data_IF_106197654486
#
_entry.id   IF_106197654486
#
_cell.length_a   1.000
_cell.length_b   1.000
_cell.length_c   1.000
_cell.angle_alpha   90.00
_cell.angle_beta   90.00
_cell.angle_gamma   90.00
#
_symmetry.space_group_name_H-M   'P 1'
#
loop_
_entity.id
_entity.type
_entity.pdbx_description
1 polymer ?
#
# COMPACT_ATOMS: atom_id res chain seq x y z
N UNK A 1 -76.17 -7.25 -9.64
CA UNK A 1 -76.06 -8.39 -9.41
C UNK A 1 -75.43 -9.24 -9.59
N UNK A 2 -74.56 -9.91 -8.75
CA UNK A 2 -74.82 -10.53 -7.48
C UNK A 2 -73.13 -10.44 -6.61
N UNK A 3 -73.19 -9.86 -5.72
CA UNK A 3 -72.26 -10.27 -4.78
C UNK A 3 -72.23 -11.31 -3.97
N UNK A 4 -70.95 -11.80 -3.39
CA UNK A 4 -70.78 -13.13 -2.35
C UNK A 4 -69.11 -12.93 -1.94
N UNK A 5 -68.75 -12.47 -1.52
CA UNK A 5 -68.27 -11.89 -0.05
C UNK A 5 -67.61 -13.61 0.24
N UNK A 6 -66.13 -13.16 1.20
CA UNK A 6 -65.79 -13.68 2.26
C UNK A 6 -64.34 -13.08 2.16
N UNK A 7 -64.35 -12.17 3.68
CA UNK A 7 -62.88 -12.10 4.25
C UNK A 7 -62.28 -12.47 5.13
N UNK A 8 -61.40 -12.14 5.79
CA UNK A 8 -59.42 -12.41 5.96
C UNK A 8 -58.80 -13.05 6.39
N UNK A 9 -58.02 -13.86 6.47
CA UNK A 9 -57.07 -14.49 7.28
C UNK A 9 -55.86 -13.61 7.21
N UNK A 10 -55.59 -12.84 8.68
CA UNK A 10 -54.10 -12.14 8.43
C UNK A 10 -53.27 -13.27 8.87
N UNK A 11 -51.69 -12.55 8.28
CA UNK A 11 -50.74 -13.25 8.37
C UNK A 11 -49.91 -12.10 9.51
N UNK A 12 -49.89 -12.14 10.50
CA UNK A 12 -49.25 -11.32 11.21
C UNK A 12 -48.21 -11.97 10.64
N UNK A 13 -47.21 -11.19 10.29
CA UNK A 13 -45.51 -11.19 9.70
C UNK A 13 -44.77 -10.51 11.13
N UNK A 14 -44.32 -11.87 11.35
CA UNK A 14 -43.04 -11.48 12.31
C UNK A 14 -42.18 -11.21 12.11
N UNK A 15 -41.76 -9.84 12.19
CA UNK A 15 -40.58 -8.76 11.54
C UNK A 15 -39.23 -10.00 12.27
N UNK A 16 -38.24 -9.59 11.56
CA UNK A 16 -36.83 -10.62 11.67
C UNK A 16 -36.06 -9.77 12.97
N UNK A 17 -36.53 -9.24 13.74
CA UNK A 17 -36.05 -8.86 14.64
C UNK A 17 -36.66 -8.83 16.32
N UNK A 18 -37.38 -10.31 16.00
CA UNK A 18 -37.73 -10.94 17.28
C UNK A 18 -36.66 -12.44 17.77
N UNK A 19 -35.79 -12.33 17.13
CA UNK A 19 -35.67 -13.89 17.56
C UNK A 19 -33.85 -13.57 18.19
N UNK A 20 -34.11 -12.28 18.73
CA UNK A 20 -32.65 -11.52 19.12
C UNK A 20 -33.01 -11.21 20.40
N UNK A 21 -33.48 -12.26 21.19
CA UNK A 21 -33.14 -12.14 22.57
C UNK A 21 -32.77 -12.89 23.27
N UNK A 22 -31.52 -13.27 24.20
CA UNK A 22 -30.61 -13.75 24.97
C UNK A 22 -31.30 -15.36 25.43
N UNK A 23 -30.07 -16.27 25.12
CA UNK A 23 -29.28 -16.45 26.37
C UNK A 23 -28.58 -18.19 25.73
N UNK A 24 -26.98 -17.98 26.72
CA UNK A 24 -26.72 -19.23 26.84
C UNK A 24 -26.21 -20.15 26.15
N UNK A 25 -24.51 -20.50 26.01
CA UNK A 25 -24.16 -21.90 25.67
C UNK A 25 -24.50 -22.86 25.82
N UNK A 26 -24.58 -23.24 24.31
CA UNK A 26 -24.91 -24.58 23.84
C UNK A 26 -24.41 -24.92 22.07
N UNK A 27 -23.65 -26.15 21.77
CA UNK A 27 -23.13 -26.72 20.72
C UNK A 27 -24.27 -27.28 20.12
N UNK A 28 -24.89 -26.78 19.08
CA UNK A 28 -25.77 -26.78 18.34
C UNK A 28 -25.15 -27.56 17.28
N UNK A 29 -25.51 -28.79 16.90
CA UNK A 29 -24.70 -29.24 15.16
C UNK A 29 -26.19 -29.39 14.64
N UNK A 30 -26.55 -28.60 13.21
CA UNK A 30 -27.49 -29.18 12.42
C UNK A 30 -27.47 -30.35 12.28
N UNK A 31 -28.41 -31.53 12.01
CA UNK A 31 -28.15 -32.55 10.70
C UNK A 31 -28.45 -31.89 9.45
N UNK A 32 -27.76 -32.47 8.40
CA UNK A 32 -28.17 -32.27 7.10
C UNK A 32 -29.02 -33.52 6.93
N UNK A 33 -30.47 -33.05 7.22
CA UNK A 33 -31.78 -34.43 6.56
C UNK A 33 -32.47 -33.54 6.49
N UNK A 34 -32.81 -32.09 5.89
CA UNK A 34 -33.41 -30.95 4.80
C UNK A 34 -32.97 -30.57 3.87
N UNK A 35 -32.84 -31.61 3.08
CA UNK A 35 -32.51 -31.27 1.11
C UNK A 35 -33.07 -32.73 0.39
N UNK A 36 -34.05 -32.31 0.18
CA UNK A 36 -34.04 -33.25 -1.49
C UNK A 36 -34.13 -34.40 -1.38
N UNK A 37 -35.33 -35.44 -1.71
CA UNK A 37 -34.99 -37.22 -2.04
C UNK A 37 -34.94 -36.97 -3.53
N UNK A 38 -33.67 -37.80 -4.00
CA UNK A 38 -33.77 -37.62 -5.39
C UNK A 38 -33.99 -39.33 -5.49
N UNK A 39 -34.86 -40.24 -5.89
CA UNK A 39 -34.61 -41.84 -6.28
C UNK A 39 -33.92 -42.22 -7.71
N UNK A 40 -32.88 -42.80 -7.97
CA UNK A 40 -33.03 -43.26 -8.48
C UNK A 40 -32.60 -45.16 -8.60
N UNK A 41 -32.78 -45.92 -8.88
CA UNK A 41 -33.00 -46.92 -8.22
C UNK A 41 -32.14 -48.34 -8.78
N UNK A 42 -31.91 -49.59 -8.44
CA UNK A 42 -31.21 -50.44 -8.80
C UNK A 42 -29.58 -50.56 -9.13
N UNK A 43 -29.38 -51.79 -8.44
CA UNK A 43 -28.13 -52.63 -8.30
C UNK A 43 -27.25 -52.58 -7.01
N UNK A 44 -27.37 -53.85 -6.70
CA UNK A 44 -26.42 -54.39 -5.87
C UNK A 44 -24.87 -54.59 -5.78
N UNK A 45 -24.32 -53.85 -4.64
CA UNK A 45 -22.94 -54.07 -3.88
C UNK A 45 -23.04 -53.00 -2.77
N UNK A 46 -22.25 -53.92 -2.14
CA UNK A 46 -22.04 -53.66 -0.54
C UNK A 46 -20.87 -52.40 -0.51
N UNK A 47 -20.82 -51.14 -0.54
CA UNK A 47 -19.70 -50.07 -0.55
C UNK A 47 -20.10 -49.02 0.76
N UNK A 48 -19.21 -49.46 1.50
CA UNK A 48 -19.27 -48.81 2.94
C UNK A 48 -19.19 -46.87 2.72
N UNK A 49 -20.22 -47.03 3.25
CA UNK A 49 -20.43 -45.31 3.38
C UNK A 49 -19.60 -44.57 3.87
N UNK A 50 -18.53 -43.71 3.55
CA UNK A 50 -17.92 -42.96 4.47
C UNK A 50 -18.70 -41.66 4.54
N UNK A 51 -19.28 -41.61 5.52
CA UNK A 51 -19.76 -40.29 5.92
C UNK A 51 -18.50 -39.06 6.34
N UNK A 52 -18.71 -38.17 5.33
CA UNK A 52 -17.94 -37.00 4.78
C UNK A 52 -18.46 -36.08 5.83
N UNK A 53 -17.63 -35.79 6.64
CA UNK A 53 -17.81 -35.04 7.77
C UNK A 53 -16.85 -33.12 7.13
N UNK A 54 -17.57 -32.51 6.58
CA UNK A 54 -16.88 -31.35 6.62
C UNK A 54 -16.88 -30.17 7.82
N UNK A 55 -16.10 -30.34 8.70
CA UNK A 55 -15.35 -29.22 9.73
C UNK A 55 -15.01 -27.83 9.29
N UNK A 56 -16.16 -27.45 9.17
CA UNK A 56 -15.35 -26.07 8.96
C UNK A 56 -14.86 -25.46 10.48
N UNK A 57 -13.55 -24.58 10.27
CA UNK A 57 -12.90 -24.26 12.02
C UNK A 57 -13.28 -22.55 11.93
N UNK A 58 -13.91 -22.37 12.37
CA UNK A 58 -14.83 -20.82 12.27
C UNK A 58 -13.59 -20.61 13.72
N UNK A 59 -13.08 -20.23 12.38
CA UNK A 59 -11.71 -18.89 13.33
C UNK A 59 -12.83 -17.82 14.14
N UNK A 60 -11.81 -17.60 15.33
CA UNK A 60 -13.02 -16.06 16.25
C UNK A 60 -12.30 -14.95 15.56
N UNK A 61 -13.03 -14.76 14.19
CA UNK A 61 -13.04 -13.24 13.80
C UNK A 61 -13.17 -12.60 14.93
N UNK A 62 -12.37 -11.61 15.50
CA UNK A 62 -12.59 -10.04 15.98
C UNK A 62 -14.22 -9.38 15.65
N UNK A 63 -14.72 -9.18 16.39
CA UNK A 63 -16.12 -9.12 16.65
C UNK A 63 -16.91 -7.80 15.84
N UNK A 64 -15.52 -7.08 15.41
CA UNK A 64 -15.66 -5.55 14.32
C UNK A 64 -14.48 -5.67 13.03
N UNK A 65 -15.37 -6.66 11.88
CA UNK A 65 -14.51 -6.60 10.39
C UNK A 65 -14.77 -5.54 9.83
N UNK A 66 -15.86 -4.77 10.35
CA UNK A 66 -16.15 -3.23 9.50
C UNK A 66 -15.24 -2.01 10.08
N UNK A 67 -14.30 -1.40 9.02
CA UNK A 67 -13.20 -0.68 9.42
C UNK A 67 -13.93 0.63 9.32
N UNK A 68 -14.81 0.90 9.46
CA UNK A 68 -15.51 1.74 9.21
C UNK A 68 -16.37 2.62 10.93
N UNK A 69 -16.28 3.93 11.63
CA UNK A 69 -16.95 4.06 12.50
C UNK A 69 -18.48 3.65 12.16
N UNK A 70 -18.89 3.65 13.78
CA UNK A 70 -20.76 4.04 13.41
C UNK A 70 -20.65 4.79 13.35
N UNK A 71 -20.45 6.42 13.30
CA UNK A 71 -21.01 7.37 12.75
C UNK A 71 -19.87 7.80 11.93
N UNK A 72 -19.35 7.89 10.80
CA UNK A 72 -18.90 8.44 10.02
C UNK A 72 -19.00 10.09 9.48
N UNK A 73 -18.66 11.00 10.15
CA UNK A 73 -18.69 12.71 9.39
C UNK A 73 -18.67 12.76 8.13
N UNK A 74 -19.27 13.10 7.16
CA UNK A 74 -19.26 12.79 5.56
C UNK A 74 -18.44 14.28 5.58
N UNK A 75 -18.18 14.95 6.53
CA UNK A 75 -17.17 16.40 6.29
C UNK A 75 -15.77 16.42 7.00
N UNK A 76 -15.46 15.71 6.88
CA UNK A 76 -14.42 15.67 7.21
C UNK A 76 -13.62 16.87 6.85
N UNK A 77 -13.12 17.62 7.25
CA UNK A 77 -12.26 19.04 6.58
C UNK A 77 -10.74 18.70 6.90
N UNK A 78 -10.18 17.89 6.27
CA UNK A 78 -8.71 17.67 5.92
C UNK A 78 -8.18 16.58 6.03
N UNK A 79 -7.42 15.69 5.76
CA UNK A 79 -6.83 14.85 6.57
C UNK A 79 -7.39 13.14 6.07
N UNK A 80 -6.55 12.21 5.65
CA UNK A 80 -6.41 10.96 5.42
C UNK A 80 -7.29 10.11 6.20
N UNK A 81 -8.17 9.63 6.10
CA UNK A 81 -9.09 8.51 6.99
C UNK A 81 -8.42 7.24 7.55
N UNK A 82 -7.78 7.98 8.81
CA UNK A 82 -7.34 7.25 9.36
C UNK A 82 -7.69 5.52 9.75
N UNK A 83 -9.32 5.66 9.80
CA UNK A 83 -9.47 4.40 10.08
C UNK A 83 -9.45 3.51 8.84
N UNK A 84 -9.24 3.85 7.69
CA UNK A 84 -9.23 2.96 6.33
C UNK A 84 -8.02 2.75 5.98
N UNK A 85 -6.65 4.02 6.39
CA UNK A 85 -5.19 4.13 5.47
C UNK A 85 -4.45 2.51 6.97
N UNK A 86 -4.17 1.45 6.33
CA UNK A 86 -2.89 0.71 7.86
C UNK A 86 -1.51 1.40 7.60
N UNK A 87 -1.49 2.45 6.87
CA UNK A 87 -0.28 4.02 7.11
C UNK A 87 -0.88 4.83 7.84
N UNK A 88 -0.22 4.71 8.92
CA UNK A 88 -0.37 5.98 9.66
C UNK A 88 1.01 6.97 9.74
N UNK A 89 0.95 8.10 9.99
CA UNK A 89 1.65 9.20 10.28
C UNK A 89 2.58 9.19 11.15
N UNK A 90 3.90 9.23 11.09
CA UNK A 90 5.01 8.30 12.04
C UNK A 90 4.64 9.11 13.40
N UNK A 91 4.26 8.39 14.42
CA UNK A 91 4.38 9.05 15.63
C UNK A 91 5.97 10.11 16.16
N UNK A 92 4.88 11.11 16.41
CA UNK A 92 6.61 12.25 17.04
C UNK A 92 7.48 11.25 18.07
N UNK A 93 7.29 9.95 18.48
CA UNK A 93 8.75 9.49 19.35
C UNK A 93 9.15 8.22 18.48
N UNK A 94 8.47 7.82 17.47
CA UNK A 94 8.84 7.09 16.11
C UNK A 94 9.93 7.74 14.83
N UNK A 95 10.51 8.73 14.92
CA UNK A 95 11.42 9.63 14.03
C UNK A 95 12.16 8.36 13.43
N UNK A 96 12.70 8.69 11.85
CA UNK A 96 13.50 7.59 11.58
C UNK A 96 15.12 7.55 12.10
N UNK A 97 15.43 6.55 12.74
CA UNK A 97 17.04 6.33 12.81
C UNK A 97 17.80 6.89 11.84
N UNK A 98 18.52 7.94 12.59
CA UNK A 98 19.17 8.92 11.31
C UNK A 98 20.75 7.60 10.93
N UNK A 99 19.94 7.36 9.79
CA UNK A 99 21.46 6.68 8.84
C UNK A 99 22.32 7.36 8.14
N UNK A 100 23.82 7.25 8.50
CA UNK A 100 24.58 7.96 7.68
C UNK A 100 25.36 7.03 6.05
N UNK A 101 25.61 7.62 5.09
CA UNK A 101 26.07 7.30 4.45
C UNK A 101 27.75 7.36 4.43
N UNK A 102 28.08 5.78 4.07
CA UNK A 102 29.66 6.04 3.94
C UNK A 102 30.30 7.46 3.72
N UNK A 103 30.05 7.82 2.31
CA UNK A 103 30.54 9.26 1.59
C UNK A 103 29.96 10.32 2.40
N UNK A 104 29.64 10.48 3.53
CA UNK A 104 28.79 11.38 4.33
C UNK A 104 29.75 11.61 5.71
N UNK A 105 30.66 10.34 6.12
CA UNK A 105 31.60 10.19 7.06
C UNK A 105 32.53 11.85 7.47
N UNK A 106 32.94 12.75 6.20
CA UNK A 106 33.93 13.32 6.66
C UNK A 106 32.92 14.47 6.52
N UNK A 107 31.77 14.77 6.59
CA UNK A 107 30.64 15.91 7.43
C UNK A 107 30.49 15.67 8.68
N UNK A 108 30.06 14.11 9.23
CA UNK A 108 29.99 13.88 10.62
C UNK A 108 31.07 14.51 11.37
N UNK A 109 32.12 14.10 10.26
CA UNK A 109 33.71 14.47 11.54
C UNK A 109 33.62 15.95 11.51
N UNK A 110 33.33 16.51 10.75
CA UNK A 110 33.21 17.73 11.29
C UNK A 110 32.14 18.71 11.85
N UNK A 111 30.89 18.18 11.82
CA UNK A 111 29.83 18.26 12.93
C UNK A 111 30.25 17.78 14.51
N UNK A 112 30.74 16.97 14.50
CA UNK A 112 31.05 16.24 15.45
C UNK A 112 32.66 17.11 16.44
N UNK A 113 33.32 17.93 15.37
CA UNK A 113 33.92 19.06 15.66
C UNK A 113 33.67 19.90 16.75
N UNK A 114 32.37 20.62 15.35
CA UNK A 114 31.40 21.61 16.25
C UNK A 114 31.13 21.25 17.17
N UNK A 115 30.44 20.25 17.76
CA UNK A 115 29.43 19.91 18.95
C UNK A 115 31.31 20.48 20.09
N UNK A 116 32.26 19.47 19.59
CA UNK A 116 33.09 19.24 20.75
C UNK A 116 33.69 20.74 20.86
N UNK A 117 33.84 21.46 20.23
CA UNK A 117 34.56 22.51 20.48
C UNK A 117 33.07 23.86 21.04
N UNK A 118 31.69 23.81 20.90
CA UNK A 118 30.69 24.30 21.13
C UNK A 118 30.54 23.93 22.71
N UNK A 119 31.02 22.55 23.14
CA UNK A 119 30.81 22.05 24.28
C UNK A 119 31.86 22.58 25.57
N UNK A 120 33.29 22.53 24.48
CA UNK A 120 34.27 23.11 25.56
C UNK A 120 34.13 25.04 25.47
N UNK A 121 33.76 25.59 24.76
CA UNK A 121 33.83 27.38 25.03
C UNK A 121 32.49 27.03 26.23
N UNK A 122 31.34 26.40 26.23
CA UNK A 122 30.34 26.28 27.33
C UNK A 122 31.61 25.80 28.86
N UNK A 123 32.06 24.71 28.35
CA UNK A 123 33.10 24.04 29.72
C UNK A 123 33.83 25.39 30.62
N UNK A 124 34.56 26.28 29.77
CA UNK A 124 36.01 26.35 30.22
C UNK A 124 35.30 28.12 29.72
N UNK A 125 34.28 28.90 29.70
CA UNK A 125 33.98 30.35 29.64
C UNK A 125 33.88 31.11 28.64
N UNK A 126 35.39 30.52 27.89
CA UNK A 126 36.38 30.82 26.57
C UNK A 126 35.63 31.36 25.64
N UNK A 127 35.76 32.44 24.82
CA UNK A 127 35.06 32.49 23.26
C UNK A 127 35.48 32.13 22.34
N UNK A 128 35.34 30.99 21.77
CA UNK A 128 35.74 30.28 20.54
C UNK A 128 34.41 30.34 18.93
N UNK A 129 33.83 31.91 19.41
CA UNK A 129 32.85 32.35 18.15
C UNK A 129 33.61 31.92 17.04
N UNK A 130 34.88 32.41 16.80
CA UNK A 130 35.54 33.06 15.52
C UNK A 130 35.83 31.33 14.77
N UNK A 131 36.50 30.25 16.15
CA UNK A 131 36.61 29.34 15.46
C UNK A 131 35.06 28.67 15.04
N UNK A 132 34.12 28.35 15.78
CA UNK A 132 32.90 27.76 15.37
C UNK A 132 32.26 28.42 14.00
N UNK A 133 32.46 29.40 13.79
CA UNK A 133 31.98 30.31 12.60
C UNK A 133 32.66 30.02 11.33
N UNK A 134 34.04 29.52 11.68
CA UNK A 134 34.76 29.37 10.37
C UNK A 134 34.82 27.38 10.08
N UNK A 135 34.69 27.17 11.29
CA UNK A 135 33.59 25.45 11.10
C UNK A 135 32.81 24.81 10.53
N UNK A 136 31.97 25.63 10.99
CA UNK A 136 30.45 26.00 10.22
C UNK A 136 30.68 26.22 8.43
N UNK A 137 31.39 27.35 8.39
CA UNK A 137 31.45 27.87 7.09
C UNK A 137 32.08 26.38 6.44
N UNK A 138 33.21 26.05 6.80
CA UNK A 138 34.30 24.88 6.11
C UNK A 138 32.95 24.13 5.95
N UNK A 139 31.94 23.31 7.13
CA UNK A 139 30.92 22.54 7.05
C UNK A 139 29.91 22.65 5.75
N UNK A 140 29.49 23.90 5.89
CA UNK A 140 28.34 24.38 4.47
C UNK A 140 29.61 23.80 3.17
N UNK A 141 30.53 24.44 3.23
CA UNK A 141 30.92 24.53 2.10
C UNK A 141 31.76 22.89 1.27
N UNK A 142 31.87 22.36 2.40
CA UNK A 142 31.60 20.76 2.09
C UNK A 142 30.61 19.76 1.76
N UNK A 143 29.31 20.47 2.44
CA UNK A 143 28.01 19.70 2.20
C UNK A 143 27.52 20.08 0.97
N UNK A 144 27.93 21.50 0.45
CA UNK A 144 27.60 21.78 -1.07
C UNK A 144 28.51 21.20 -1.97
N UNK A 145 29.67 21.39 -1.67
CA UNK A 145 30.80 20.40 -2.90
C UNK A 145 30.34 18.89 -2.97
N UNK A 146 30.13 17.94 -1.71
CA UNK A 146 29.72 16.61 -1.64
C UNK A 146 28.70 16.55 -2.36
N UNK A 147 27.29 17.13 -2.00
CA UNK A 147 26.32 16.96 -2.84
C UNK A 147 26.38 17.61 -4.45
N UNK A 148 27.19 18.45 -4.78
CA UNK A 148 26.74 19.13 -5.87
C UNK A 148 27.76 18.20 -6.57
N UNK A 149 28.99 17.48 -6.61
CA UNK A 149 29.81 16.11 -7.52
C UNK A 149 29.57 14.66 -6.77
N UNK A 150 27.86 14.06 -6.66
CA UNK A 150 27.84 12.92 -6.16
C UNK A 150 28.36 12.19 -7.44
N UNK A 151 28.90 10.94 -7.02
CA UNK A 151 29.32 9.76 -7.80
C UNK A 151 27.91 9.14 -8.37
N UNK A 152 27.99 8.40 -9.59
CA UNK A 152 26.80 7.53 -10.05
C UNK A 152 26.60 6.60 -8.82
N UNK A 153 27.69 6.23 -8.28
CA UNK A 153 27.15 4.53 -6.96
C UNK A 153 26.73 5.31 -5.61
N UNK A 154 27.59 7.04 -5.68
CA UNK A 154 26.77 7.58 -4.20
C UNK A 154 24.75 7.88 -4.66
N UNK A 155 24.97 8.33 -5.52
CA UNK A 155 23.47 8.56 -5.93
C UNK A 155 22.28 7.22 -5.93
N UNK A 156 23.26 6.36 -6.43
CA UNK A 156 22.42 4.67 -6.37
C UNK A 156 21.95 4.60 -4.61
N UNK A 157 23.49 4.91 -3.79
CA UNK A 157 22.92 4.90 -2.31
C UNK A 157 22.04 5.51 -1.83
N UNK A 158 21.92 6.77 -2.22
CA UNK A 158 20.77 8.22 -1.75
C UNK A 158 19.58 7.67 -2.14
N UNK A 159 19.46 6.64 -3.40
CA UNK A 159 18.14 6.00 -3.92
C UNK A 159 17.55 5.57 -3.17
N UNK A 160 18.62 4.24 -2.48
CA UNK A 160 18.26 3.01 -1.44
C UNK A 160 18.19 4.01 -0.01
N UNK A 161 18.20 5.35 0.34
CA UNK A 161 18.42 5.46 1.39
C UNK A 161 17.02 4.75 2.66
N UNK A 162 17.16 4.18 3.34
CA UNK A 162 16.55 3.68 4.15
C UNK A 162 15.19 4.58 4.59
N UNK A 163 15.14 6.28 5.11
CA UNK A 163 14.54 7.12 4.95
C UNK A 163 14.20 7.50 4.00
N UNK A 164 14.06 7.22 2.68
CA UNK A 164 13.57 7.82 1.80
C UNK A 164 12.44 7.91 1.57
N UNK A 165 11.86 9.16 1.42
CA UNK A 165 10.33 8.97 1.23
C UNK A 165 9.41 8.06 0.04
N UNK A 166 8.57 7.43 0.65
CA UNK A 166 8.17 5.96 -0.15
C UNK A 166 6.41 6.98 -0.84
N UNK A 167 5.77 6.21 -1.35
CA UNK A 167 4.50 6.86 -2.53
C UNK A 167 3.61 7.22 -1.35
N UNK A 168 3.12 6.92 -0.24
CA UNK A 168 2.56 7.12 0.85
C UNK A 168 2.63 8.38 1.35
N UNK A 169 4.24 8.44 1.22
CA UNK A 169 4.85 9.84 2.20
C UNK A 169 4.48 10.91 1.11
N UNK A 170 4.72 10.55 -0.25
CA UNK A 170 4.50 11.78 -1.15
C UNK A 170 2.64 12.28 -1.56
N UNK A 171 2.02 10.80 -1.48
CA UNK A 171 0.25 11.17 -1.84
C UNK A 171 -0.05 11.79 -0.90
N UNK A 172 -0.08 11.54 1.04
CA UNK A 172 -0.30 12.45 1.56
C UNK A 172 0.28 13.75 1.78
N UNK A 173 1.14 13.95 1.48
CA UNK A 173 1.56 15.58 1.38
C UNK A 173 1.13 16.43 0.51
N UNK A 174 0.77 15.88 -0.91
CA UNK A 174 0.36 16.41 -2.25
C UNK A 174 -1.01 16.52 -2.24
N UNK A 175 -2.02 15.72 -1.55
CA UNK A 175 -3.83 15.49 -1.67
C UNK A 175 -4.05 16.13 -0.66
N UNK A 176 -5.34 16.70 -0.91
CA UNK A 176 -6.50 17.36 0.02
C UNK A 176 -7.01 16.27 0.99
N UNK A 177 -7.18 14.70 0.27
CA UNK A 177 -7.89 13.55 0.37
C UNK A 177 -7.68 12.55 -0.47
N UNK A 178 -7.20 11.52 0.07
CA UNK A 178 -6.82 10.13 -0.13
C UNK A 178 -7.65 9.28 0.03
N UNK A 179 -8.41 8.48 -0.60
CA UNK A 179 -8.85 7.33 -0.65
C UNK A 179 -8.15 5.53 -1.05
N UNK A 180 -7.50 4.74 -0.26
CA UNK A 180 -7.06 3.96 -0.35
C UNK A 180 -7.58 2.55 -1.55
N UNK A 181 -7.53 2.08 -2.21
CA UNK A 181 -8.58 0.78 -3.37
C UNK A 181 -7.73 -0.12 -3.27
N UNK A 182 -8.20 -1.39 -2.84
CA UNK A 182 -7.44 -2.45 -2.73
C UNK A 182 -8.03 -4.10 -3.28
N UNK A 183 -6.76 -4.78 -3.36
CA UNK A 183 -7.25 -6.15 -4.22
C UNK A 183 -7.10 -6.13 -5.69
N UNK A 184 -7.40 -7.47 -6.49
CA UNK A 184 -7.21 -7.38 -8.07
C UNK A 184 -8.23 -7.89 -8.16
N UNK A 185 -9.15 -8.35 -7.18
CA UNK A 185 -10.58 -9.36 -7.80
C UNK A 185 -10.28 -10.85 -7.88
N UNK A 186 -8.60 -11.20 -7.70
CA UNK A 186 -8.46 -12.46 -8.10
C UNK A 186 -7.92 -13.57 -6.90
N UNK A 187 -7.91 -12.80 -5.78
CA UNK A 187 -8.00 -13.10 -4.44
C UNK A 187 -6.94 -12.97 -3.56
N UNK A 188 -6.14 -12.29 -4.14
CA UNK A 188 -4.78 -11.43 -3.41
C UNK A 188 -4.86 -9.57 -3.18
N UNK A 189 -4.65 -8.83 -1.87
CA UNK A 189 -4.23 -7.83 -2.21
C UNK A 189 -3.16 -7.43 -1.87
N UNK A 190 -2.23 -7.31 -2.97
CA UNK A 190 -0.42 -6.94 -3.18
C UNK A 190 -0.08 -5.69 -1.88
N UNK A 191 0.31 -5.45 -0.78
CA UNK A 191 0.65 -4.66 -0.47
C UNK A 191 2.04 -3.77 -0.89
N UNK A 192 2.60 -4.04 -1.82
CA UNK A 192 3.63 -3.89 -2.79
C UNK A 192 3.37 -2.85 -3.46
N UNK A 193 2.09 -2.72 -4.25
CA UNK A 193 1.67 -1.91 -4.46
C UNK A 193 0.21 -1.04 -4.29
N UNK A 194 0.59 0.44 -3.93
CA UNK A 194 -0.54 0.67 -3.23
C UNK A 194 -1.54 1.61 -4.21
N UNK A 195 -2.85 1.53 -4.53
CA UNK A 195 -3.38 2.50 -5.89
C UNK A 195 -4.57 2.99 -4.81
N UNK A 196 -4.96 4.51 -4.87
CA UNK A 196 -6.15 5.12 -4.75
C UNK A 196 -6.47 6.33 -5.41
N UNK A 197 -7.62 7.05 -4.60
CA UNK A 197 -8.56 8.18 -5.65
C UNK A 197 -7.86 9.51 -4.49
N UNK A 198 -6.92 10.06 -5.20
CA UNK A 198 -6.58 11.78 -4.43
C UNK A 198 -7.23 13.25 -5.48
N UNK A 199 -7.40 14.19 -4.53
CA UNK A 199 -7.60 15.31 -4.66
C UNK A 199 -6.42 16.20 -5.26
N UNK A 200 -6.54 16.77 -5.72
CA UNK A 200 -5.06 17.96 -5.93
C UNK A 200 -6.22 19.10 -6.77
N UNK A 201 -6.20 20.64 -6.30
CA UNK A 201 -6.36 21.76 -6.09
C UNK A 201 -7.87 21.04 -6.78
N UNK A 202 -8.75 20.71 -6.06
CA UNK A 202 -9.95 20.27 -6.65
C UNK A 202 -10.46 19.22 -8.07
N UNK A 203 -9.06 18.82 -8.48
CA UNK A 203 -9.03 17.49 -9.42
C UNK A 203 -9.11 16.19 -9.21
N UNK A 204 -9.87 15.31 -9.49
CA UNK A 204 -9.23 14.08 -9.03
C UNK A 204 -8.42 13.19 -10.34
N UNK A 205 -7.47 12.26 -9.32
CA UNK A 205 -6.50 11.57 -10.12
C UNK A 205 -6.26 10.09 -9.38
N UNK A 206 -5.94 9.48 -10.38
CA UNK A 206 -5.94 7.98 -9.53
C UNK A 206 -4.00 7.82 -9.50
N UNK A 207 -3.76 7.81 -8.08
CA UNK A 207 -2.46 7.43 -7.57
C UNK A 207 -2.40 5.81 -8.13
N UNK A 208 -0.93 5.34 -8.33
CA UNK A 208 -0.60 4.11 -8.02
C UNK A 208 0.85 4.20 -8.17
N UNK A 209 1.56 3.12 -6.67
CA UNK A 209 2.98 3.00 -6.83
C UNK A 209 3.46 1.74 -5.82
N UNK A 210 4.49 2.15 -6.31
CA UNK A 210 5.46 0.96 -5.12
C UNK A 210 5.61 1.55 -3.49
N UNK A 211 5.10 0.59 -2.76
CA UNK A 211 4.83 1.04 -1.55
C UNK A 211 6.15 -0.23 -0.66
N UNK A 212 7.01 0.65 -0.63
CA UNK A 212 8.18 0.11 0.60
C UNK A 212 7.99 0.10 1.84
N UNK A 213 8.55 -0.01 2.99
CA UNK A 213 8.54 -0.04 4.35
C UNK A 213 8.90 1.22 5.17
N UNK A 214 8.94 1.70 6.22
CA UNK A 214 9.79 2.71 6.83
C UNK A 214 10.75 2.11 7.95
N UNK A 215 10.19 1.10 8.23
CA UNK A 215 10.70 0.22 9.03
C UNK A 215 11.03 -1.50 8.86
N UNK A 216 11.65 -1.98 9.69
CA UNK A 216 12.06 -3.70 8.54
C UNK A 216 10.35 -4.16 8.86
N UNK A 217 10.04 -4.09 9.79
CA UNK A 217 8.47 -5.13 9.62
C UNK A 217 7.40 -4.18 8.53
N UNK A 218 7.51 -3.15 8.56
CA UNK A 218 6.78 -2.73 7.11
C UNK A 218 6.87 -3.31 6.11
N UNK A 219 8.65 -3.41 5.55
CA UNK A 219 9.21 -3.53 4.34
C UNK A 219 9.02 -5.20 4.51
N UNK A 220 9.06 -6.09 5.31
CA UNK A 220 9.38 -7.54 5.07
C UNK A 220 7.09 -7.66 5.12
N UNK A 221 6.10 -6.94 5.00
CA UNK A 221 4.94 -6.82 5.38
C UNK A 221 4.70 -6.38 3.59
N UNK A 222 5.87 -4.92 3.25
CA UNK A 222 5.68 -4.74 1.60
C UNK A 222 6.08 -4.85 0.52
N UNK A 223 6.72 -6.31 1.01
CA UNK A 223 8.07 -6.97 0.39
C UNK A 223 9.09 -6.27 -0.11
N UNK A 224 9.05 -5.21 0.44
CA UNK A 224 10.66 -4.40 0.10
C UNK A 224 10.14 -3.63 -1.01
N UNK A 225 8.83 -3.35 -1.38
CA UNK A 225 8.48 -2.80 -2.87
C UNK A 225 8.34 -3.64 -4.24
N UNK A 226 8.72 -4.92 -3.64
CA UNK A 226 8.46 -5.73 -4.91
C UNK A 226 7.54 -6.33 -5.33
N UNK A 227 6.42 -6.07 -6.06
CA UNK A 227 5.23 -6.18 -6.65
C UNK A 227 5.42 -7.86 -7.00
N UNK A 228 4.20 -8.83 -6.26
CA UNK A 228 3.77 -9.88 -7.19
C UNK A 228 2.98 -9.68 -8.20
N UNK A 229 2.58 -10.85 -9.01
CA UNK A 229 1.92 -10.50 -10.33
C UNK A 229 0.32 -10.24 -9.79
N UNK A 230 -0.06 -10.03 -8.98
CA UNK A 230 -1.68 -9.49 -8.21
C UNK A 230 -1.50 -8.20 -7.76
N UNK A 231 0.01 -7.92 -7.84
CA UNK A 231 0.40 -6.03 -7.77
C UNK A 231 -0.10 -5.54 -8.72
N UNK A 232 0.26 -5.90 -10.08
CA UNK A 232 0.40 -5.82 -10.68
C UNK A 232 -1.38 -5.91 -11.56
N UNK A 233 -1.70 -6.69 -11.63
CA UNK A 233 -2.87 -6.72 -11.83
C UNK A 233 -4.18 -5.82 -10.99
N UNK A 234 -3.80 -5.84 -9.76
CA UNK A 234 -4.74 -4.29 -9.26
C UNK A 234 -4.34 -2.94 -9.96
N UNK A 235 -3.04 -2.86 -10.02
CA UNK A 235 -2.86 -1.63 -10.57
C UNK A 235 -3.51 -1.06 -12.10
N UNK A 236 -3.69 -2.74 -13.06
CA UNK A 236 -4.31 -2.55 -14.13
C UNK A 236 -5.40 -2.47 -13.83
N UNK A 237 -6.35 -2.71 -12.65
CA UNK A 237 -7.51 -3.19 -12.63
C UNK A 237 -7.99 -0.96 -12.68
N UNK A 238 -7.25 -0.66 -11.82
CA UNK A 238 -7.30 0.31 -11.35
C UNK A 238 -7.45 1.43 -12.41
N UNK A 239 -5.97 1.22 -13.55
CA UNK A 239 -5.64 1.85 -14.64
C UNK A 239 -7.40 1.80 -15.70
N UNK A 240 -7.98 1.04 -15.61
CA UNK A 240 -9.28 0.51 -16.32
C UNK A 240 -9.54 1.54 -15.49
N UNK A 241 -10.49 1.59 -14.59
CA UNK A 241 -10.95 2.28 -13.52
C UNK A 241 -11.36 3.93 -13.63
N UNK A 242 -9.73 4.30 -14.14
CA UNK A 242 -8.93 5.48 -13.98
C UNK A 242 -9.89 6.21 -15.64
N UNK A 243 -9.33 5.00 -16.52
CA UNK A 243 -9.78 5.78 -17.88
C UNK A 243 -10.97 5.77 -18.23
N UNK A 244 -12.23 4.86 -17.58
CA UNK A 244 -13.63 4.54 -18.07
C UNK A 244 -13.84 6.09 -16.93
N UNK A 245 -13.55 6.30 -15.96
CA UNK A 245 -13.71 7.56 -14.80
C UNK A 245 -13.19 9.27 -15.63
N UNK A 246 -12.44 8.59 -16.52
CA UNK A 246 -11.76 9.96 -16.82
C UNK A 246 -10.41 10.91 -16.23
N UNK A 247 -10.41 9.88 -15.10
CA UNK A 247 -9.24 10.47 -14.21
C UNK A 247 -7.54 10.05 -14.59
N UNK A 248 -6.97 11.45 -15.04
CA UNK A 248 -5.83 11.61 -14.96
C UNK A 248 -5.28 10.23 -13.85
N UNK A 249 -3.80 9.61 -14.29
CA UNK A 249 -2.91 8.62 -13.80
C UNK A 249 -2.05 9.55 -13.50
N UNK A 250 -1.25 9.26 -11.91
CA UNK A 250 -0.24 9.46 -11.42
C UNK A 250 0.85 8.27 -10.66
N UNK A 251 1.82 8.04 -11.59
CA UNK A 251 2.33 6.38 -11.32
C UNK A 251 3.76 6.94 -10.47
N UNK A 252 4.21 6.00 -8.97
CA UNK A 252 5.33 6.82 -8.38
C UNK A 252 5.89 5.07 -8.46
N UNK A 253 7.47 5.37 -8.95
CA UNK A 253 8.61 3.85 -8.96
C UNK A 253 9.31 4.53 -8.38
N UNK A 254 9.24 2.73 -7.04
CA UNK A 254 10.39 2.58 -5.91
C UNK A 254 10.36 1.15 -6.07
N UNK A 255 10.68 0.76 -6.37
CA UNK A 255 11.21 -0.85 -6.52
C UNK A 255 12.18 -1.43 -7.07
N UNK A 256 12.88 -2.22 -6.41
CA UNK A 256 14.36 -3.12 -6.65
C UNK A 256 14.19 -3.59 -8.38
N UNK A 257 12.83 -4.17 -8.01
CA UNK A 257 12.35 -4.96 -9.62
C UNK A 257 11.01 -5.52 -8.77
N UNK A 258 10.39 -6.71 -10.17
CA UNK A 258 9.42 -7.45 -9.73
C UNK A 258 9.75 -8.42 -8.33
N UNK A 259 8.95 -8.87 -7.78
CA UNK A 259 9.42 -10.25 -6.76
C UNK A 259 9.67 -11.86 -7.85
N UNK A 260 10.56 -12.02 -7.56
CA UNK A 260 11.19 -13.47 -7.82
C UNK A 260 10.94 -14.38 -7.34
N UNK A 261 10.26 -15.21 -7.30
CA UNK A 261 9.56 -16.07 -6.18
C UNK A 261 8.79 -17.60 -7.36
N UNK A 262 9.13 -18.47 -6.96
CA UNK A 262 8.30 -19.32 -8.18
C UNK A 262 7.11 -19.55 -8.23
N UNK A 263 6.13 -19.41 -7.22
CA UNK A 263 4.64 -18.99 -6.91
C UNK A 263 4.37 -17.75 -7.86
N UNK A 264 5.78 -16.57 -8.08
CA UNK A 264 5.03 -15.89 -8.80
C UNK A 264 5.53 -16.41 -10.31
N UNK A 265 6.02 -17.02 -10.97
CA UNK A 265 6.01 -17.43 -11.78
C UNK A 265 5.21 -18.41 -12.52
N UNK A 266 4.61 -19.01 -11.71
CA UNK A 266 3.50 -20.06 -11.64
C UNK A 266 2.21 -19.31 -12.00
N UNK A 267 2.35 -17.88 -11.44
CA UNK A 267 0.84 -17.58 -11.25
C UNK A 267 1.07 -16.23 -12.74
N UNK A 268 1.77 -15.82 -13.25
CA UNK A 268 2.14 -15.17 -14.33
C UNK A 268 3.21 -13.85 -14.23
N UNK A 269 4.01 -13.64 -13.59
CA UNK A 269 4.80 -12.33 -13.31
C UNK A 269 4.95 -11.93 -15.10
N UNK A 270 5.82 -12.86 -15.59
CA UNK A 270 5.63 -11.62 -16.94
C UNK A 270 4.26 -11.38 -18.03
N UNK A 271 3.45 -12.11 -17.65
CA UNK A 271 2.32 -12.50 -18.12
C UNK A 271 1.54 -10.69 -18.15
N UNK A 272 1.46 -10.89 -16.44
CA UNK A 272 0.81 -9.40 -15.34
C UNK A 272 1.96 -8.41 -16.27
N UNK A 273 2.99 -8.16 -15.89
CA UNK A 273 3.37 -7.09 -16.79
C UNK A 273 3.42 -6.59 -18.27
N UNK A 274 3.19 -7.60 -18.61
CA UNK A 274 3.02 -7.30 -20.29
C UNK A 274 1.83 -7.14 -20.90
N UNK A 275 0.88 -7.41 -19.42
CA UNK A 275 -0.43 -6.80 -19.67
C UNK A 275 -0.76 -5.49 -19.45
N UNK A 276 0.33 -5.10 -17.82
CA UNK A 276 0.10 -3.78 -17.99
C UNK A 276 0.85 -2.63 -18.88
N UNK A 277 1.88 -3.53 -19.75
CA UNK A 277 2.27 -2.19 -20.30
C UNK A 277 1.84 -2.40 -21.69
N UNK A 278 1.22 -3.28 -22.09
CA UNK A 278 0.12 -3.43 -23.55
C UNK A 278 -0.90 -2.47 -23.45
N UNK A 279 -1.74 -2.30 -22.24
CA UNK A 279 -3.15 -1.53 -21.53
C UNK A 279 -2.56 -0.23 -21.32
N UNK A 280 -1.29 0.18 -20.92
CA UNK A 280 -0.96 1.63 -21.08
C UNK A 280 -1.02 2.49 -22.08
N UNK A 281 -0.30 1.92 -23.05
CA UNK A 281 -0.62 1.97 -24.74
C UNK A 281 -1.48 2.66 -25.31
N UNK A 282 -3.16 1.86 -24.79
CA UNK A 282 -4.41 2.51 -25.02
C UNK A 282 -5.24 2.97 -24.28
N UNK A 283 -5.10 3.04 -23.02
CA UNK A 283 -5.23 4.84 -22.19
C UNK A 283 -5.40 5.81 -22.83
N UNK A 284 -7.25 6.50 -22.84
CA UNK A 284 -7.60 7.83 -23.41
C UNK A 284 -7.05 8.83 -22.21
N UNK A 285 -6.80 8.60 -20.53
CA UNK A 285 -6.41 9.76 -19.82
C UNK A 285 -5.07 9.85 -19.87
N UNK A 286 -4.60 10.83 -19.53
CA UNK A 286 -3.00 11.53 -19.08
C UNK A 286 -2.46 10.40 -18.07
N UNK A 287 -1.15 10.15 -18.53
CA UNK A 287 -0.57 9.49 -17.53
C UNK A 287 0.92 9.95 -17.16
N UNK A 288 1.11 10.10 -15.97
CA UNK A 288 2.23 10.93 -15.79
C UNK A 288 2.90 9.75 -14.53
N UNK A 289 4.54 9.42 -14.88
CA UNK A 289 5.26 8.53 -13.37
C UNK A 289 6.23 9.20 -13.53
N UNK A 290 6.72 9.30 -12.26
CA UNK A 290 7.20 9.51 -11.21
C UNK A 290 8.06 8.47 -10.53
N UNK A 291 10.18 8.46 -11.05
CA UNK A 291 10.38 7.56 -10.23
C UNK A 291 11.08 8.58 -9.11
N UNK A 292 10.71 8.11 -7.84
CA UNK A 292 10.70 8.47 -6.85
C UNK A 292 12.23 8.21 -5.47
N UNK A 293 12.32 6.87 -6.18
CA UNK A 293 13.59 6.10 -5.51
C UNK A 293 14.13 4.72 -6.96
N UNK A 294 14.00 3.52 -6.94
CA UNK A 294 14.62 2.48 -7.62
C UNK A 294 13.57 2.35 -8.49
N UNK A 295 13.83 2.24 -9.98
CA UNK A 295 13.74 2.04 -11.47
C UNK A 295 13.97 0.72 -12.06
N UNK A 296 13.18 -0.40 -10.97
CA UNK A 296 14.21 -1.88 -11.17
C UNK A 296 13.84 -2.60 -12.49
N UNK A 297 14.12 -2.66 -13.55
CA UNK A 297 14.29 -3.64 -14.61
C UNK A 297 12.36 -3.50 -15.43
N UNK A 298 11.96 -4.72 -15.11
CA UNK A 298 10.10 -4.51 -15.86
C UNK A 298 9.11 -4.72 -14.99
N UNK A 299 9.77 -4.18 -13.55
CA UNK A 299 8.60 -4.15 -12.60
C UNK A 299 8.54 -2.86 -12.23
N UNK A 300 9.40 -1.69 -12.53
CA UNK A 300 9.03 -0.45 -12.50
C UNK A 300 8.13 -0.23 -13.77
N UNK A 301 8.73 -1.23 -14.35
CA UNK A 301 8.22 -0.51 -16.24
C UNK A 301 6.61 -0.58 -16.00
N UNK A 302 6.39 -2.24 -15.23
CA UNK A 302 4.86 -2.05 -15.13
C UNK A 302 3.64 -1.08 -15.11
N UNK A 303 4.05 -0.14 -14.44
CA UNK A 303 3.48 1.26 -13.86
C UNK A 303 3.76 2.51 -14.68
N UNK A 304 5.06 2.25 -15.60
CA UNK A 304 5.69 3.30 -16.33
C UNK A 304 5.65 3.67 -17.58
N UNK A 305 5.20 3.08 -17.90
CA UNK A 305 4.44 3.61 -19.07
C UNK A 305 3.65 4.77 -19.43
N UNK A 306 4.48 5.84 -19.42
CA UNK A 306 3.27 7.18 -19.59
C UNK A 306 3.69 7.95 -20.77
N UNK A 307 2.69 9.23 -20.21
CA UNK A 307 3.09 9.66 -21.44
C UNK A 307 3.89 11.52 -20.93
N UNK A 308 4.42 11.42 -19.66
CA UNK A 308 5.60 11.99 -19.36
C UNK A 308 5.96 11.45 -18.03
N UNK A 309 7.89 11.02 -17.91
CA UNK A 309 7.98 10.62 -16.85
C UNK A 309 9.17 11.17 -16.65
N UNK A 310 9.06 11.24 -15.42
CA UNK A 310 10.00 12.20 -14.37
C UNK A 310 10.70 11.61 -13.49
N UNK A 311 12.08 12.00 -12.94
CA UNK A 311 13.01 11.38 -12.36
C UNK A 311 13.63 12.42 -11.19
N UNK A 312 13.26 12.35 -9.57
CA UNK A 312 13.98 12.48 -8.71
C UNK A 312 15.77 12.59 -8.99
N UNK A 313 16.57 13.80 -8.71
CA UNK A 313 17.89 13.93 -9.27
C UNK A 313 18.92 13.16 -8.49
N UNK A 314 18.44 12.57 -7.56
CA UNK A 314 19.40 10.99 -7.07
C UNK A 314 18.04 9.68 -6.64
N UNK A 315 17.11 9.63 -8.08
CA UNK A 315 16.59 8.37 -8.21
C UNK A 315 17.45 7.67 -9.53
N UNK A 316 17.25 6.45 -9.14
CA UNK A 316 17.75 5.87 -11.00
C UNK A 316 17.00 4.70 -11.47
N UNK A 317 16.93 4.34 -12.57
CA UNK A 317 15.97 3.75 -13.31
C UNK A 317 17.25 2.87 -14.51
N UNK A 318 17.17 1.45 -14.24
CA UNK A 318 17.92 0.61 -14.77
C UNK A 318 17.22 -1.21 -15.27
N UNK A 319 17.77 -1.14 -16.36
CA UNK A 319 17.17 -2.35 -17.19
C UNK A 319 17.92 -4.21 -16.20
N UNK A 320 18.90 -4.01 -15.68
CA UNK A 320 19.80 -4.86 -14.98
C UNK A 320 20.24 -4.49 -13.68
N UNK A 321 20.77 -5.23 -12.73
CA UNK A 321 21.40 -4.91 -11.00
C UNK A 321 22.81 -5.21 -11.75
#
# INVERSE_FOLDING_TARGET
MASISHSPVGFVGTSASDLLRSSSNGVNGIPLRTLGRARFGGGSSTTTRRDSRVVAKIRKVKKHDHPWPDNPDPNVKGGILTHLSHFKPLPENEKPRPVTLEFEKPLINLEKKIIDVRKMANETGLDFSDQISSLENKYQQALKDLYTHLTPIQRVYIARHPNRPTFLDHVFNITEKFVELHGDRSGYDDPAIVTGIGTIDGRRYMFMGHQKGRNTKENVKRNFGMPTPHGYRKALRMMYYADHHGFPIITFIDTPGAYADLKCEELGQGEAIANNLRTMFGLTVPIVSIVIGEGGSGGALAIGCANKLIMLENAVFYVAR
#
